data_IF_147164633059
#
_entry.id   IF_147164633059
#
_cell.length_a   1.000
_cell.length_b   1.000
_cell.length_c   1.000
_cell.angle_alpha   90.00
_cell.angle_beta   90.00
_cell.angle_gamma   90.00
#
_symmetry.space_group_name_H-M   'P 1'
#
loop_
_entity.id
_entity.type
_entity.pdbx_description
1 polymer ?
#
# COMPACT_ATOMS: atom_id res chain seq x y z
N UNK A 1 3.57 4.35 -16.52
CA UNK A 1 2.92 2.57 -16.34
C UNK A 1 2.27 2.77 -14.91
N UNK A 2 3.38 2.94 -13.87
CA UNK A 2 2.68 2.68 -12.49
C UNK A 2 1.27 2.83 -12.09
N UNK A 3 1.04 4.62 -11.87
CA UNK A 3 -0.14 5.28 -12.02
C UNK A 3 -1.32 4.75 -12.58
N UNK A 4 -0.96 4.34 -14.32
CA UNK A 4 -2.41 3.77 -14.76
C UNK A 4 -2.16 2.46 -13.74
N UNK A 5 -1.73 1.57 -13.54
CA UNK A 5 -1.72 0.55 -12.89
C UNK A 5 -2.55 0.68 -11.67
N UNK A 6 -2.29 1.58 -10.87
CA UNK A 6 -2.65 1.80 -9.70
C UNK A 6 -4.19 2.09 -9.82
N UNK A 7 -4.33 3.17 -10.57
CA UNK A 7 -5.96 3.25 -11.27
C UNK A 7 -6.36 2.32 -11.81
N UNK A 8 -6.48 1.94 -12.38
CA UNK A 8 -7.13 0.69 -12.68
C UNK A 8 -7.35 -0.48 -12.01
N UNK A 9 -6.31 -1.09 -11.18
CA UNK A 9 -6.56 -2.01 -9.98
C UNK A 9 -7.70 -1.42 -8.94
N UNK A 10 -7.07 -0.20 -8.55
CA UNK A 10 -8.18 0.31 -7.57
C UNK A 10 -9.89 0.33 -8.21
N UNK A 11 -9.94 0.84 -9.93
CA UNK A 11 -11.68 0.83 -9.95
C UNK A 11 -11.71 -0.43 -10.48
N UNK A 12 -10.93 -1.70 -11.10
CA UNK A 12 -11.40 -3.02 -10.65
C UNK A 12 -11.86 -3.37 -9.28
N UNK A 13 -11.19 -2.84 -8.10
CA UNK A 13 -11.52 -3.58 -6.78
C UNK A 13 -12.88 -2.86 -6.92
N UNK A 14 -13.19 -1.73 -6.77
CA UNK A 14 -14.36 -1.07 -6.53
C UNK A 14 -15.53 -1.96 -6.95
N UNK A 15 -15.26 -2.12 -8.66
CA UNK A 15 -15.86 -2.63 -9.68
C UNK A 15 -16.78 -3.67 -8.97
N UNK A 16 -15.95 -4.59 -8.42
CA UNK A 16 -16.00 -6.19 -8.49
C UNK A 16 -16.11 -6.04 -6.54
N UNK A 17 -16.28 -4.85 -5.74
CA UNK A 17 -16.74 -5.04 -4.23
C UNK A 17 -15.84 -5.75 -3.42
N UNK A 18 -14.63 -5.75 -3.61
CA UNK A 18 -13.37 -6.38 -3.55
C UNK A 18 -13.33 -5.26 -2.03
N UNK A 19 -13.55 -4.61 -1.67
CA UNK A 19 -13.31 -3.44 -0.35
C UNK A 19 -14.68 -2.95 0.33
N UNK A 20 -15.51 -3.79 -0.17
CA UNK A 20 -17.14 -3.58 0.42
C UNK A 20 -17.06 -4.00 2.17
N UNK A 21 -16.67 -5.02 2.42
CA UNK A 21 -16.17 -5.28 4.02
C UNK A 21 -15.09 -4.68 4.63
N UNK A 22 -14.84 -3.75 4.04
CA UNK A 22 -13.54 -2.99 4.83
C UNK A 22 -13.77 -1.26 4.62
N UNK A 23 -14.80 -0.86 3.58
CA UNK A 23 -15.13 0.54 3.61
C UNK A 23 -16.26 0.94 3.91
N UNK A 24 -16.55 1.37 4.95
CA UNK A 24 -17.64 2.47 5.59
C UNK A 24 -18.27 3.47 4.89
N UNK A 25 -19.28 3.44 3.80
CA UNK A 25 -19.84 4.47 3.08
C UNK A 25 -20.60 5.79 4.03
N UNK A 26 -19.50 6.99 3.65
CA UNK A 26 -20.49 7.41 4.16
C UNK A 26 -21.53 8.65 3.20
N UNK A 27 -22.67 9.21 3.99
CA UNK A 27 -23.91 9.32 3.06
C UNK A 27 -23.81 10.66 2.60
N UNK A 28 -22.24 11.20 2.34
CA UNK A 28 -21.91 12.76 1.87
C UNK A 28 -21.13 11.71 0.69
N UNK A 29 -20.30 10.93 1.14
CA UNK A 29 -19.49 10.25 0.05
C UNK A 29 -19.41 8.69 0.17
N UNK A 30 -19.89 7.71 -0.77
CA UNK A 30 -19.99 6.37 -0.94
C UNK A 30 -18.85 6.39 -1.33
N UNK A 31 -18.15 6.82 -1.84
CA UNK A 31 -17.10 6.03 -2.96
C UNK A 31 -16.11 7.07 -2.48
N UNK A 32 -14.59 7.19 -3.12
CA UNK A 32 -13.40 7.14 -2.95
C UNK A 32 -13.34 8.11 -4.81
N UNK A 33 -13.26 9.13 -4.74
CA UNK A 33 -13.21 10.41 -5.71
C UNK A 33 -12.02 10.64 -6.40
N UNK A 34 -10.89 10.13 -5.49
CA UNK A 34 -9.71 9.81 -6.11
C UNK A 34 -9.11 9.01 -8.00
N UNK A 35 -9.86 7.86 -7.64
CA UNK A 35 -9.89 7.22 -8.74
C UNK A 35 -10.47 7.47 -10.52
N UNK A 36 -9.68 7.30 -11.03
CA UNK A 36 -9.92 7.79 -12.79
C UNK A 36 -9.48 6.66 -13.62
N UNK A 37 -10.90 5.94 -13.79
CA UNK A 37 -10.52 4.50 -14.74
C UNK A 37 -10.40 4.83 -15.75
N UNK A 38 -10.43 6.47 -16.57
CA UNK A 38 -10.14 6.73 -18.05
C UNK A 38 -8.81 7.76 -18.06
N UNK A 39 -8.05 7.43 -17.25
CA UNK A 39 -6.14 7.74 -16.74
C UNK A 39 -5.69 7.29 -18.15
N UNK A 40 -5.27 8.29 -19.38
CA UNK A 40 -4.55 7.79 -20.37
C UNK A 40 -2.82 8.45 -19.92
N UNK A 41 -1.88 7.38 -21.02
CA UNK A 41 -0.52 7.71 -20.84
C UNK A 41 -0.31 9.44 -21.24
N UNK A 42 -1.20 9.59 -22.80
CA UNK A 42 -1.16 11.03 -23.09
C UNK A 42 -1.86 12.04 -22.10
N UNK A 43 -2.75 11.55 -21.47
CA UNK A 43 -3.23 13.28 -20.25
C UNK A 43 -1.73 12.84 -19.17
N UNK A 44 -1.34 11.93 -18.51
CA UNK A 44 -0.15 12.02 -17.54
C UNK A 44 1.39 12.92 -18.64
N UNK A 45 1.51 12.95 -19.86
CA UNK A 45 2.39 13.26 -20.42
C UNK A 45 2.05 14.99 -20.74
N UNK A 46 0.63 15.15 -20.41
CA UNK A 46 0.59 16.73 -20.31
C UNK A 46 0.61 17.77 -19.33
N UNK A 47 0.46 16.66 -18.17
CA UNK A 47 0.55 17.41 -16.62
C UNK A 47 2.61 18.19 -17.04
N UNK A 48 2.19 19.42 -16.51
CA UNK A 48 3.51 20.30 -16.63
C UNK A 48 4.38 19.56 -14.78
N UNK A 49 6.01 19.30 -15.44
CA UNK A 49 6.84 19.05 -13.80
C UNK A 49 6.54 19.77 -12.77
N UNK A 50 6.11 19.65 -11.24
CA UNK A 50 6.19 20.40 -10.58
C UNK A 50 7.73 21.59 -9.87
N UNK A 51 8.76 20.91 -10.52
CA UNK A 51 9.70 21.53 -9.80
C UNK A 51 10.67 22.80 -11.66
N UNK A 52 9.59 22.35 -12.22
CA UNK A 52 10.13 23.27 -13.54
C UNK A 52 10.56 22.44 -14.29
N UNK A 53 10.85 22.82 -15.91
CA UNK A 53 11.39 21.93 -16.55
C UNK A 53 12.63 21.08 -16.63
N UNK A 54 12.81 19.92 -17.19
CA UNK A 54 13.97 18.78 -16.90
C UNK A 54 13.42 17.78 -15.72
N UNK A 55 12.42 18.40 -14.52
CA UNK A 55 12.33 17.28 -13.53
C UNK A 55 10.71 16.67 -13.72
N UNK A 56 11.30 15.61 -13.23
CA UNK A 56 9.70 14.70 -13.58
C UNK A 56 8.40 14.16 -12.60
N UNK A 57 8.68 14.65 -11.37
CA UNK A 57 7.99 14.85 -10.67
C UNK A 57 6.56 15.97 -10.98
N UNK A 58 5.53 15.44 -11.32
CA UNK A 58 4.09 16.45 -11.54
C UNK A 58 3.00 15.99 -10.59
N UNK A 59 1.43 16.26 -10.98
CA UNK A 59 0.09 15.82 -10.23
C UNK A 59 0.17 14.84 -10.38
N UNK A 60 0.37 14.02 -11.43
CA UNK A 60 -0.14 12.60 -11.99
C UNK A 60 0.96 11.64 -11.06
N UNK A 61 2.22 11.88 -10.85
CA UNK A 61 2.58 10.58 -10.45
C UNK A 61 3.20 10.82 -8.96
N UNK A 62 2.35 12.35 -7.85
CA UNK A 62 2.50 11.97 -6.74
C UNK A 62 1.16 11.54 -6.59
N UNK A 63 0.78 10.72 -5.38
CA UNK A 63 -0.42 10.87 -4.56
C UNK A 63 -1.12 12.00 -3.77
N UNK A 64 -2.42 12.14 -4.31
CA UNK A 64 -3.20 13.76 -3.72
C UNK A 64 -2.97 13.02 -2.50
N UNK A 65 -3.27 14.83 -1.56
CA UNK A 65 -3.38 14.68 -0.02
C UNK A 65 -5.02 14.23 0.13
N UNK A 66 -5.55 13.44 0.62
CA UNK A 66 -7.16 13.38 0.87
C UNK A 66 -7.28 13.40 2.85
N UNK A 67 -8.75 12.96 2.97
CA UNK A 67 -8.71 13.16 4.52
C UNK A 67 -9.48 11.47 4.38
N UNK A 68 -9.21 10.66 5.60
CA UNK A 68 -9.27 9.57 5.60
C UNK A 68 -9.02 9.43 7.36
N UNK A 69 -10.17 8.25 7.47
CA UNK A 69 -10.13 7.76 8.53
C UNK A 69 -9.63 6.00 8.67
N UNK A 70 -9.24 5.41 9.43
CA UNK A 70 -8.88 3.81 9.38
C UNK A 70 -8.87 3.21 10.68
N UNK A 71 -9.72 2.24 11.21
CA UNK A 71 -9.70 1.53 12.67
C UNK A 71 -9.17 0.08 12.17
N UNK A 72 -8.25 -0.25 13.07
CA UNK A 72 -7.53 -1.73 13.18
C UNK A 72 -7.77 -1.85 14.89
N UNK A 73 -8.74 -3.26 15.17
CA UNK A 73 -8.46 -3.92 16.63
C UNK A 73 -7.24 -4.67 16.41
N UNK A 74 -6.98 -4.43 17.62
CA UNK A 74 -5.56 -5.26 17.89
C UNK A 74 -5.61 -5.65 19.19
N UNK A 75 -5.58 -7.31 19.33
CA UNK A 75 -5.83 -7.99 20.84
C UNK A 75 -5.00 -9.21 21.26
N UNK A 76 -4.26 -9.41 22.60
CA UNK A 76 -3.73 -9.93 22.47
C UNK A 76 -4.05 -11.79 22.54
N UNK A 77 -3.16 -12.54 22.66
CA UNK A 77 -3.55 -13.98 22.22
C UNK A 77 -4.51 -14.44 23.72
N UNK A 78 -3.85 -13.94 24.55
CA UNK A 78 -4.66 -14.27 25.93
C UNK A 78 -6.17 -13.83 25.52
N UNK A 79 -5.99 -12.62 25.33
CA UNK A 79 -7.67 -11.90 25.50
C UNK A 79 -8.43 -12.64 24.35
N UNK A 80 -8.03 -12.84 22.35
CA UNK A 80 -8.75 -13.70 22.03
C UNK A 80 -9.11 -14.85 22.84
N UNK A 81 -8.40 -16.25 23.75
CA UNK A 81 -8.69 -16.88 23.93
C UNK A 81 -9.74 -16.63 24.90
N UNK A 82 -9.85 -15.91 26.07
CA UNK A 82 -10.60 -15.44 26.86
C UNK A 82 -12.12 -15.35 26.61
N UNK A 83 -11.98 -14.19 25.02
CA UNK A 83 -13.09 -13.76 24.43
C UNK A 83 -13.84 -15.40 23.28
N UNK A 84 -12.65 -16.29 23.56
CA UNK A 84 -13.13 -17.17 22.11
C UNK A 84 -13.10 -16.32 20.80
N UNK A 85 -12.54 -15.02 20.78
CA UNK A 85 -12.21 -14.49 19.15
C UNK A 85 -11.23 -15.54 18.57
N UNK A 86 -11.85 -15.35 17.22
CA UNK A 86 -10.96 -16.05 16.10
C UNK A 86 -9.98 -14.69 15.43
N UNK A 87 -8.89 -14.38 15.68
CA UNK A 87 -8.07 -13.47 14.79
C UNK A 87 -8.54 -13.32 12.91
N UNK A 88 -8.37 -12.31 12.39
CA UNK A 88 -8.20 -12.49 11.42
C UNK A 88 -6.98 -12.37 10.29
N UNK A 89 -5.81 -11.92 11.18
CA UNK A 89 -4.79 -12.20 10.73
C UNK A 89 -3.61 -11.71 12.11
N UNK A 90 -2.58 -12.45 12.31
CA UNK A 90 -1.93 -12.56 13.38
C UNK A 90 -0.34 -11.87 12.85
N UNK A 91 -0.41 -10.27 13.54
CA UNK A 91 1.24 -9.89 13.60
C UNK A 91 2.37 -10.93 13.61
N UNK A 92 3.45 -10.85 13.16
CA UNK A 92 4.21 -11.81 12.77
C UNK A 92 6.03 -10.87 13.32
N UNK A 93 5.98 -9.92 12.54
CA UNK A 93 7.08 -9.11 13.07
C UNK A 93 6.96 -7.65 12.54
N UNK A 94 7.55 -6.47 12.71
CA UNK A 94 7.59 -4.99 12.35
C UNK A 94 9.14 -4.96 11.97
N UNK A 95 9.58 -4.11 11.65
CA UNK A 95 10.72 -3.00 11.47
C UNK A 95 10.31 -2.12 11.39
N UNK A 96 11.36 -0.74 11.51
CA UNK A 96 11.06 0.42 11.74
C UNK A 96 12.89 0.69 11.64
N UNK A 97 12.99 2.07 10.22
CA UNK A 97 14.58 2.46 9.89
C UNK A 97 14.99 3.52 9.62
N UNK A 98 15.57 4.27 9.98
CA UNK A 98 16.18 5.50 9.25
C UNK A 98 16.68 5.37 8.22
N UNK A 99 17.27 6.50 7.15
CA UNK A 99 18.14 6.28 6.11
C UNK A 99 18.48 7.70 5.25
N UNK A 100 19.05 7.71 4.51
CA UNK A 100 19.04 9.10 3.88
C UNK A 100 18.17 10.04 3.65
N UNK A 101 17.95 11.12 4.08
CA UNK A 101 16.84 11.58 4.27
C UNK A 101 16.19 12.21 2.31
N UNK A 102 17.21 12.14 1.11
CA UNK A 102 17.26 12.63 0.11
C UNK A 102 16.80 11.08 -0.66
N UNK A 103 16.90 10.23 -0.28
CA UNK A 103 15.94 8.71 -0.74
C UNK A 103 15.20 8.46 0.19
N UNK A 104 14.28 9.57 0.30
CA UNK A 104 13.11 8.90 1.63
C UNK A 104 12.02 7.70 0.25
N UNK A 105 11.98 8.23 -0.90
CA UNK A 105 11.24 6.78 -1.64
C UNK A 105 11.44 5.74 -0.86
N UNK A 106 12.56 5.48 -1.42
CA UNK A 106 13.45 4.19 -1.10
C UNK A 106 13.47 3.20 0.20
N UNK A 107 13.19 4.07 1.58
CA UNK A 107 12.61 3.61 2.86
C UNK A 107 11.81 2.25 2.76
N UNK A 108 10.39 2.30 2.26
CA UNK A 108 9.68 1.40 2.39
C UNK A 108 10.46 0.05 2.12
N UNK A 109 10.91 0.31 0.65
CA UNK A 109 11.97 -1.27 -0.09
C UNK A 109 12.99 -1.54 0.86
N UNK A 110 13.55 -0.63 1.35
CA UNK A 110 14.92 -0.50 2.64
C UNK A 110 14.68 -1.31 3.86
N UNK A 111 13.05 -0.85 4.38
CA UNK A 111 13.05 -1.52 5.86
C UNK A 111 12.24 -2.79 5.63
N UNK A 112 11.29 -3.31 4.20
CA UNK A 112 11.15 -4.64 3.79
C UNK A 112 11.74 -5.38 3.97
N UNK A 113 12.85 -4.89 3.02
CA UNK A 113 14.03 -6.30 2.91
C UNK A 113 14.76 -6.89 3.43
N UNK A 114 14.81 -5.26 4.64
CA UNK A 114 15.33 -5.81 6.01
C UNK A 114 14.55 -6.72 6.99
N UNK A 115 13.29 -6.28 6.90
CA UNK A 115 12.16 -7.77 7.61
C UNK A 115 12.13 -8.69 7.16
N UNK A 116 12.18 -8.93 6.21
CA UNK A 116 12.42 -10.18 5.25
C UNK A 116 13.81 -10.98 5.57
N UNK A 117 14.70 -10.31 5.82
CA UNK A 117 16.31 -11.30 5.63
C UNK A 117 15.92 -11.85 7.06
N UNK A 118 15.71 -10.80 8.35
CA UNK A 118 15.49 -10.54 9.99
C UNK A 118 14.49 -12.23 9.64
N UNK A 119 13.80 -12.33 9.12
CA UNK A 119 13.12 -13.25 9.22
C UNK A 119 12.98 -14.74 7.98
N UNK A 120 14.05 -14.52 7.64
CA UNK A 120 14.67 -15.39 6.73
C UNK A 120 13.85 -15.79 5.45
N UNK A 121 12.92 -14.69 4.76
CA UNK A 121 11.80 -14.90 3.89
C UNK A 121 12.53 -13.90 2.81
N UNK A 122 12.05 -13.80 1.28
CA UNK A 122 11.79 -13.21 0.20
C UNK A 122 10.51 -12.50 -0.37
N UNK A 123 10.71 -12.00 -1.07
CA UNK A 123 9.53 -11.51 -1.53
C UNK A 123 8.24 -12.78 -2.44
N UNK A 124 9.22 -13.65 -2.92
CA UNK A 124 8.43 -14.88 -3.47
C UNK A 124 7.72 -15.06 -2.42
N UNK A 125 8.07 -15.53 -1.29
CA UNK A 125 7.32 -16.36 -0.32
C UNK A 125 5.77 -15.87 0.29
N UNK A 126 5.99 -14.50 -0.30
CA UNK A 126 4.65 -13.50 0.18
C UNK A 126 3.57 -13.95 -0.96
N UNK A 127 2.14 -13.73 0.02
CA UNK A 127 1.13 -13.96 -0.87
C UNK A 127 0.47 -12.58 -1.11
N UNK A 128 1.10 -11.60 -0.82
CA UNK A 128 0.21 -10.25 -0.84
C UNK A 128 1.48 -9.34 -0.46
N UNK A 129 1.49 -8.39 -1.08
CA UNK A 129 2.50 -7.25 -0.81
C UNK A 129 1.76 -5.92 -0.84
N UNK A 130 1.91 -4.58 0.03
CA UNK A 130 1.35 -3.74 -0.05
C UNK A 130 2.44 -2.30 0.44
N UNK A 131 2.53 -1.50 -0.68
CA UNK A 131 3.37 -0.54 -0.15
C UNK A 131 2.88 0.75 -0.54
N UNK A 132 2.79 1.76 0.43
CA UNK A 132 1.95 3.18 0.20
C UNK A 132 3.13 3.64 -1.37
N UNK A 133 2.07 4.42 -1.88
CA UNK A 133 2.28 5.05 -3.45
C UNK A 133 2.40 6.28 -3.27
N UNK A 134 3.50 6.67 -2.16
CA UNK A 134 3.10 8.34 -2.46
C UNK A 134 3.97 9.02 -3.63
N UNK A 135 4.57 8.59 -4.23
CA UNK A 135 5.13 8.65 -5.51
C UNK A 135 5.69 7.56 -6.29
N UNK A 136 5.26 7.41 -7.86
CA UNK A 136 5.09 6.13 -8.05
C UNK A 136 6.69 5.83 -9.12
N UNK A 137 7.16 6.81 -8.03
CA UNK A 137 8.76 5.61 -8.40
C UNK A 137 9.04 5.13 -7.10
N UNK A 138 8.08 4.67 -6.34
CA UNK A 138 8.24 3.41 -5.01
C UNK A 138 7.71 2.41 -5.73
N UNK A 139 6.83 2.22 -6.86
CA UNK A 139 6.61 1.03 -7.80
C UNK A 139 7.32 0.68 -8.87
N UNK A 140 8.18 2.01 -9.05
CA UNK A 140 9.16 1.55 -10.14
C UNK A 140 10.25 1.04 -9.64
N UNK A 141 10.96 1.54 -8.13
CA UNK A 141 11.82 0.76 -7.63
C UNK A 141 11.42 -0.68 -7.64
N UNK A 142 10.65 -0.65 -6.87
CA UNK A 142 9.76 -2.40 -6.60
C UNK A 142 9.97 -3.17 -8.26
N UNK A 143 8.83 -2.52 -8.98
CA UNK A 143 9.29 -3.24 -10.31
C UNK A 143 10.24 -3.67 -11.13
N UNK A 144 11.37 -3.00 -10.55
CA UNK A 144 12.86 -3.42 -11.20
C UNK A 144 13.49 -4.31 -10.56
N UNK A 145 13.06 -4.54 -8.84
CA UNK A 145 14.13 -5.29 -8.02
C UNK A 145 13.11 -6.39 -8.24
N UNK A 146 11.89 -6.48 -8.06
CA UNK A 146 11.30 -7.79 -7.80
C UNK A 146 10.03 -7.58 -8.51
N UNK A 147 10.41 -7.77 -9.75
CA UNK A 147 9.02 -7.68 -11.19
C UNK A 147 8.47 -8.79 -11.42
N UNK A 148 9.41 -10.03 -11.01
CA UNK A 148 8.42 -11.72 -10.73
C UNK A 148 7.37 -11.51 -9.30
N UNK A 149 7.02 -10.19 -8.75
CA UNK A 149 6.29 -10.16 -7.36
C UNK A 149 5.25 -9.20 -7.69
N UNK A 150 4.69 -8.63 -8.85
CA UNK A 150 4.16 -7.54 -9.65
C UNK A 150 2.41 -7.97 -8.94
N UNK A 151 2.49 -9.39 -9.70
CA UNK A 151 1.33 -10.02 -9.38
C UNK A 151 0.39 -10.00 -8.02
N UNK A 152 1.01 -9.73 -7.35
CA UNK A 152 0.69 -9.99 -5.73
C UNK A 152 0.76 -8.62 -5.03
N UNK A 153 1.36 -7.63 -5.81
CA UNK A 153 1.76 -6.11 -5.15
C UNK A 153 0.74 -5.15 -5.60
N UNK A 154 0.84 -4.07 -4.46
CA UNK A 154 -0.82 -3.51 -4.90
C UNK A 154 -1.89 -3.83 -5.05
N UNK A 155 -2.61 -5.01 -5.35
CA UNK A 155 -3.32 -5.47 -6.37
C UNK A 155 -4.62 -4.89 -6.22
N UNK A 156 -4.55 -4.32 -5.21
CA UNK A 156 -6.30 -3.82 -5.47
C UNK A 156 -6.06 -2.25 -5.60
N UNK A 157 -4.94 -1.53 -6.03
CA UNK A 157 -4.45 -0.10 -6.27
C UNK A 157 -3.62 0.43 -4.91
N UNK A 158 -3.74 1.38 -4.88
CA UNK A 158 -2.81 2.20 -4.09
C UNK A 158 -2.91 3.73 -3.77
N UNK A 159 -1.94 4.73 -2.64
CA UNK A 159 -2.38 5.67 -2.83
C UNK A 159 -2.13 6.50 -3.92
N UNK A 160 -1.90 6.44 -5.38
CA UNK A 160 -2.01 7.23 -6.26
C UNK A 160 -3.19 7.38 -6.57
N UNK A 161 -4.31 6.17 -6.26
CA UNK A 161 -5.47 5.96 -6.73
C UNK A 161 -6.23 6.85 -5.92
N UNK A 162 -5.90 5.88 -4.33
CA UNK A 162 -6.98 6.39 -3.90
C UNK A 162 -6.72 7.88 -2.43
N UNK A 163 -4.99 8.13 -3.07
CA UNK A 163 -5.05 9.47 -2.11
C UNK A 163 -4.21 8.81 -0.79
N UNK A 164 -3.57 9.89 0.33
CA UNK A 164 -2.27 9.60 1.37
C UNK A 164 -3.27 10.58 2.38
N UNK A 165 -3.79 9.63 3.19
CA UNK A 165 -4.77 10.36 4.55
C UNK A 165 -3.40 10.51 5.37
N UNK A 166 -2.11 10.39 5.57
CA UNK A 166 -1.22 10.23 6.14
C UNK A 166 -0.76 9.74 7.39
N UNK A 167 -1.82 9.80 8.26
CA UNK A 167 -1.47 9.49 9.93
C UNK A 167 -2.64 8.07 9.53
N UNK A 168 -3.53 8.28 8.73
CA UNK A 168 -4.39 6.88 8.65
C UNK A 168 -4.04 5.83 7.42
N UNK A 169 -3.10 6.28 6.68
CA UNK A 169 -2.33 5.33 5.59
C UNK A 169 -1.87 3.42 6.00
N UNK A 170 -1.44 3.98 7.34
CA UNK A 170 -0.38 2.36 7.63
C UNK A 170 -1.59 1.95 8.12
N UNK A 171 -3.40 2.34 8.36
CA UNK A 171 -3.92 1.57 8.83
C UNK A 171 -4.97 1.27 7.45
N UNK A 172 -4.82 2.31 6.21
CA UNK A 172 -5.70 1.88 5.12
C UNK A 172 -4.38 0.80 4.28
N UNK A 173 -3.39 0.54 4.60
CA UNK A 173 -2.50 -0.04 4.18
C UNK A 173 -2.69 -1.70 4.58
N UNK A 174 -2.85 -1.63 6.03
CA UNK A 174 -3.19 -3.07 6.45
C UNK A 174 -4.18 -3.67 6.09
N UNK A 175 -5.78 -2.61 6.28
CA UNK A 175 -7.06 -3.68 5.72
C UNK A 175 -6.97 -3.90 3.77
N UNK A 176 -6.05 -3.37 3.16
CA UNK A 176 -6.27 -3.74 1.68
C UNK A 176 -5.13 -4.39 1.57
N UNK A 177 -4.24 -4.83 2.39
CA UNK A 177 -3.38 -6.16 2.67
C UNK A 177 -4.05 -7.53 3.22
N UNK A 178 -5.01 -7.05 4.34
CA UNK A 178 -6.27 -8.12 4.89
C UNK A 178 -7.18 -8.79 3.50
N UNK A 179 -7.00 -7.80 2.45
CA UNK A 179 -7.97 -8.05 1.51
C UNK A 179 -7.28 -8.99 0.47
N UNK A 180 -6.21 -8.31 -0.16
CA UNK A 180 -5.50 -9.03 -0.68
C UNK A 180 -4.78 -10.65 -0.42
N UNK A 181 -4.45 -10.57 1.09
CA UNK A 181 -4.99 -12.12 1.79
C UNK A 181 -5.84 -13.13 1.34
N UNK A 182 -6.99 -12.57 1.72
CA UNK A 182 -8.60 -13.12 1.59
C UNK A 182 -8.67 -13.74 0.35
N UNK A 183 -8.56 -12.84 -0.67
CA UNK A 183 -8.02 -13.17 -2.40
C UNK A 183 -7.47 -13.99 -2.64
N UNK A 184 -6.19 -14.48 -1.64
CA UNK A 184 -4.78 -15.44 -2.14
C UNK A 184 -5.35 -16.88 -1.56
N UNK A 185 -6.39 -16.90 -0.31
CA UNK A 185 -6.59 -18.02 0.45
C UNK A 185 -6.18 -18.15 1.70
N UNK A 186 -4.97 -16.71 2.18
CA UNK A 186 -4.52 -16.85 3.24
C UNK A 186 -3.02 -16.94 3.07
N UNK A 187 -1.92 -16.61 3.89
CA UNK A 187 -0.37 -16.60 3.90
C UNK A 187 0.17 -15.47 4.61
N UNK A 188 1.38 -15.89 4.37
CA UNK A 188 2.16 -14.43 4.50
C UNK A 188 2.08 -13.02 3.66
N UNK A 189 1.66 -11.88 4.18
CA UNK A 189 1.54 -10.75 3.59
C UNK A 189 2.46 -9.24 4.44
N UNK A 190 3.04 -8.75 3.41
CA UNK A 190 3.64 -7.32 4.06
C UNK A 190 3.21 -5.88 3.41
N UNK A 191 3.24 -4.91 4.52
CA UNK A 191 3.17 -3.64 3.92
C UNK A 191 4.10 -3.14 4.82
N UNK A 192 4.54 -2.11 3.73
CA UNK A 192 5.56 -1.00 3.65
C UNK A 192 5.05 0.25 3.40
N UNK A 193 5.63 1.59 4.45
CA UNK A 193 5.61 2.64 3.92
C UNK A 193 6.94 3.45 4.32
N UNK A 194 6.88 4.35 3.04
CA UNK A 194 8.56 5.55 3.52
C UNK A 194 7.82 6.81 3.84
N UNK A 195 8.67 7.04 5.02
CA UNK A 195 8.17 8.37 5.31
C UNK A 195 9.58 9.67 5.33
N UNK A 196 8.98 11.10 5.31
CA UNK A 196 9.86 12.16 5.08
C UNK A 196 11.37 11.95 5.87
N UNK A 197 11.80 12.40 5.54
CA UNK A 197 13.44 12.45 6.56
C UNK A 197 13.94 10.67 6.41
N UNK A 198 13.88 9.85 5.09
CA UNK A 198 14.07 8.98 5.11
C UNK A 198 13.74 7.30 5.97
N UNK A 199 12.93 7.86 6.29
CA UNK A 199 12.59 6.89 7.32
C UNK A 199 11.45 5.68 6.52
N UNK A 200 11.71 4.39 6.95
CA UNK A 200 10.66 3.94 6.52
C UNK A 200 9.98 2.60 7.18
N UNK A 201 8.68 2.00 7.85
CA UNK A 201 8.27 1.60 8.66
C UNK A 201 7.94 0.01 7.27
N UNK A 202 7.95 -1.34 8.21
CA UNK A 202 7.16 -2.32 7.13
C UNK A 202 6.61 -3.49 8.35
N UNK A 203 5.65 -4.01 8.34
CA UNK A 203 5.29 -4.71 9.02
C UNK A 203 4.46 -6.14 8.57
N UNK A 204 5.02 -7.06 8.93
CA UNK A 204 4.56 -8.52 8.43
C UNK A 204 3.06 -9.39 9.11
N UNK A 205 2.46 -9.55 8.35
CA UNK A 205 1.08 -10.18 8.61
C UNK A 205 1.13 -11.66 7.99
N UNK A 206 0.79 -12.61 8.83
CA UNK A 206 -0.20 -13.66 8.34
C UNK A 206 -1.37 -13.95 8.73
N UNK A 207 -2.32 -14.70 7.63
CA UNK A 207 -3.46 -14.81 7.70
C UNK A 207 -3.55 -16.63 7.66
N UNK A 208 -4.06 -16.81 8.51
CA UNK A 208 -4.78 -18.20 9.15
C UNK A 208 -5.63 -18.36 7.92
#
# INVERSE_FOLDING_TARGET
AAVLRSHRLAAAAWREGLLDDVVLPLSECARDTGIRPQLTQRLLDRLPPHFGPGTLLNAGNACAIHDGAAFLLLASEAFLHRQRWKPLVRLVATASRGGNPQESPRGAMRTADFLLAQQGLRYEDLAAIEFNEAFAVIDVLFARAHGNCLDRYNRLGGALAYGHPYGASGAVLALHLLQSLRQSGGGLGLLSIAGAGGMGEAILLERC
#
